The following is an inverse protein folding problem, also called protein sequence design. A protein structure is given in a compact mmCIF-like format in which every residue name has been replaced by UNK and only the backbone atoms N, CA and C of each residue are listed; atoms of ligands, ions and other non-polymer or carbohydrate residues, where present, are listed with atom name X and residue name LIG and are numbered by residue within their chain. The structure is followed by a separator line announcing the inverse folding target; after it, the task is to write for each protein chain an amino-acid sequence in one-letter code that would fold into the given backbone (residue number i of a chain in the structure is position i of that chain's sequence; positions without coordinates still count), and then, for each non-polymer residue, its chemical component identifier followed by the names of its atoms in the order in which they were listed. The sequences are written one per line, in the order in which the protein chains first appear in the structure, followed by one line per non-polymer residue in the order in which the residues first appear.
data_IF_104335073370
#
_entry.id   IF_104335073370
#
_cell.length_a   1.000
_cell.length_b   1.000
_cell.length_c   1.000
_cell.angle_alpha   90.00
_cell.angle_beta   90.00
_cell.angle_gamma   90.00
#
_symmetry.space_group_name_H-M   'P 1'
#
loop_
_entity.id
_entity.type
_entity.pdbx_description
1 polymer ?
#
# COMPACT_ATOMS: atom_id res chain seq x y z
N UNK A 1 40.11 41.30 -26.96
CA UNK A 1 38.66 41.48 -25.75
C UNK A 1 37.74 40.25 -25.86
N UNK A 2 37.01 40.90 -27.50
CA UNK A 2 35.98 40.22 -27.64
C UNK A 2 36.27 38.18 -28.25
N UNK A 3 37.69 37.95 -28.24
CA UNK A 3 37.52 36.61 -28.41
C UNK A 3 37.52 35.74 -27.15
N UNK A 4 38.08 36.39 -25.82
CA UNK A 4 37.89 35.82 -24.47
C UNK A 4 36.27 35.80 -24.43
N UNK A 5 35.33 37.00 -24.87
CA UNK A 5 34.12 36.97 -24.64
C UNK A 5 33.55 35.45 -25.22
N UNK A 6 33.81 35.12 -26.33
CA UNK A 6 33.07 34.32 -27.25
C UNK A 6 33.49 32.79 -26.61
N UNK A 7 34.53 32.72 -26.06
CA UNK A 7 35.32 31.75 -25.53
C UNK A 7 34.08 30.95 -24.23
N UNK A 8 33.73 32.17 -23.23
CA UNK A 8 33.07 32.35 -22.07
C UNK A 8 31.77 31.94 -22.48
N UNK A 9 31.11 32.62 -23.69
CA UNK A 9 29.75 32.41 -23.26
C UNK A 9 29.73 31.21 -24.13
N UNK A 10 30.80 30.69 -25.47
CA UNK A 10 29.95 29.30 -25.71
C UNK A 10 30.54 27.96 -24.32
N UNK A 11 31.37 28.54 -23.36
CA UNK A 11 31.62 27.26 -22.24
C UNK A 11 30.30 27.51 -21.47
N UNK A 12 29.77 28.83 -21.37
CA UNK A 12 28.47 28.69 -20.46
C UNK A 12 27.56 27.77 -21.69
N UNK A 13 27.20 27.96 -22.49
CA UNK A 13 26.67 27.60 -23.29
C UNK A 13 26.28 25.97 -23.62
N UNK A 14 27.88 25.59 -23.57
CA UNK A 14 27.90 24.08 -23.51
C UNK A 14 27.31 23.04 -21.68
N UNK A 15 27.67 24.33 -21.16
CA UNK A 15 27.15 24.00 -19.80
C UNK A 15 25.64 24.06 -19.55
N UNK A 16 24.87 24.55 -19.80
CA UNK A 16 23.44 25.17 -20.01
C UNK A 16 22.59 24.04 -20.64
N UNK A 17 23.03 23.48 -21.91
CA UNK A 17 22.71 22.55 -23.06
C UNK A 17 23.05 21.22 -22.90
N UNK A 18 23.92 20.90 -22.31
CA UNK A 18 24.66 19.68 -22.17
C UNK A 18 24.82 19.30 -20.63
N UNK A 19 25.37 19.92 -19.81
CA UNK A 19 25.96 19.65 -18.20
C UNK A 19 24.49 18.96 -17.44
N UNK A 20 23.94 20.60 -17.45
CA UNK A 20 22.65 20.90 -16.49
C UNK A 20 21.55 19.90 -16.91
N UNK A 21 21.16 19.89 -18.22
CA UNK A 21 20.02 18.42 -18.09
C UNK A 21 20.36 17.16 -17.46
N UNK A 22 22.04 16.48 -17.80
CA UNK A 22 22.30 15.46 -17.05
C UNK A 22 22.29 15.43 -16.24
N UNK A 23 22.64 16.18 -15.67
CA UNK A 23 23.06 16.55 -13.67
C UNK A 23 21.52 16.21 -13.09
N UNK A 24 20.73 17.01 -13.65
CA UNK A 24 19.31 16.45 -13.27
C UNK A 24 18.63 15.51 -13.71
N UNK A 25 18.90 14.91 -14.61
CA UNK A 25 18.02 13.21 -14.74
C UNK A 25 19.08 12.31 -14.00
N UNK A 26 20.08 12.76 -13.39
CA UNK A 26 20.70 11.68 -12.29
C UNK A 26 20.08 11.97 -11.14
N UNK A 27 19.93 13.17 -10.88
CA UNK A 27 19.34 13.34 -9.46
C UNK A 27 17.64 13.21 -9.33
N UNK A 28 16.91 13.35 -10.24
CA UNK A 28 15.81 12.53 -10.56
C UNK A 28 15.54 10.92 -10.49
N UNK A 29 16.41 10.40 -11.28
CA UNK A 29 16.72 9.04 -11.33
C UNK A 29 17.20 8.49 -9.48
N UNK A 30 17.85 9.32 -9.23
CA UNK A 30 18.64 8.84 -7.87
C UNK A 30 17.31 9.44 -6.90
N UNK A 31 16.66 10.06 -7.03
CA UNK A 31 15.21 10.75 -6.38
C UNK A 31 14.14 9.55 -6.44
N UNK A 32 13.82 8.64 -7.61
CA UNK A 32 12.78 8.08 -8.10
C UNK A 32 13.14 6.69 -7.35
N UNK A 33 14.47 6.36 -6.89
CA UNK A 33 15.01 5.47 -6.15
C UNK A 33 15.27 5.09 -5.38
N UNK A 34 15.15 6.19 -4.28
CA UNK A 34 14.66 6.33 -3.54
C UNK A 34 13.21 6.17 -2.69
N UNK A 35 12.38 7.07 -3.63
CA UNK A 35 11.02 6.80 -3.45
C UNK A 35 10.79 5.33 -3.46
N UNK A 36 11.03 4.33 -4.68
CA UNK A 36 11.06 3.43 -4.46
C UNK A 36 11.06 2.38 -3.67
N UNK A 37 12.41 2.61 -3.07
CA UNK A 37 13.14 2.13 -1.54
C UNK A 37 12.17 2.15 -0.27
N UNK A 38 11.26 3.24 -0.18
CA UNK A 38 10.72 3.70 0.79
C UNK A 38 9.42 2.97 0.84
N UNK A 39 8.20 2.59 -0.60
CA UNK A 39 7.58 2.30 -0.95
C UNK A 39 7.84 0.25 -0.48
N UNK A 40 8.64 0.04 -0.90
CA UNK A 40 9.30 -1.33 -0.24
C UNK A 40 9.42 -1.77 1.54
N UNK A 41 10.07 -0.41 1.80
CA UNK A 41 10.43 -0.54 3.12
C UNK A 41 8.48 -0.90 3.97
N UNK A 42 8.41 -0.07 3.28
CA UNK A 42 6.56 0.37 3.96
C UNK A 42 5.57 -1.12 3.44
N UNK A 43 5.87 -1.90 2.69
CA UNK A 43 5.25 -2.73 1.98
C UNK A 43 5.55 -4.26 3.06
N UNK A 44 7.23 -3.99 3.53
CA UNK A 44 7.52 -4.99 4.04
C UNK A 44 7.13 -4.78 5.67
N UNK A 45 7.09 -3.69 6.39
CA UNK A 45 6.41 -3.20 7.39
C UNK A 45 5.36 -3.34 7.75
N UNK A 46 4.36 -3.33 6.87
CA UNK A 46 2.92 -3.46 6.97
C UNK A 46 2.73 -5.09 7.35
N UNK A 47 3.80 -5.69 6.34
CA UNK A 47 3.53 -7.24 6.52
C UNK A 47 4.26 -8.10 7.59
N UNK A 48 5.43 -7.15 8.43
CA UNK A 48 5.44 -7.36 9.71
C UNK A 48 4.68 -6.89 10.88
N UNK A 49 4.21 -5.70 10.86
CA UNK A 49 3.33 -5.49 12.00
C UNK A 49 1.95 -6.12 11.33
N UNK A 50 1.10 -6.71 10.58
CA UNK A 50 0.21 -7.66 10.10
C UNK A 50 0.83 -9.07 11.04
N UNK A 51 1.71 -9.86 10.95
CA UNK A 51 2.66 -10.87 11.37
C UNK A 51 2.51 -10.82 12.67
N UNK A 52 3.26 -10.09 13.25
CA UNK A 52 3.08 -9.60 14.96
C UNK A 52 2.47 -9.75 15.63
N UNK A 53 1.21 -8.76 14.97
CA UNK A 53 0.26 -8.16 15.79
C UNK A 53 0.84 -6.63 16.43
N UNK A 54 1.50 -6.13 16.28
CA UNK A 54 2.23 -5.46 16.69
C UNK A 54 1.39 -3.98 17.51
N UNK A 55 1.14 -3.52 18.25
CA UNK A 55 0.76 -2.29 18.17
C UNK A 55 1.95 -1.30 18.25
N UNK A 56 1.47 -0.15 17.99
CA UNK A 56 2.39 0.72 17.83
C UNK A 56 2.37 1.78 16.63
N UNK A 57 4.00 2.73 16.45
CA UNK A 57 3.63 3.40 15.17
C UNK A 57 5.08 3.21 14.39
N UNK A 58 4.68 3.03 12.74
CA UNK A 58 6.04 2.91 12.19
C UNK A 58 5.59 4.11 11.24
N UNK A 59 6.88 4.74 10.92
CA UNK A 59 7.12 6.33 10.31
C UNK A 59 8.10 5.81 9.02
N UNK A 60 7.96 6.09 8.17
CA UNK A 60 9.14 6.30 6.62
C UNK A 60 8.67 7.37 5.87
N UNK A 61 10.18 7.66 6.14
CA UNK A 61 10.19 9.17 5.14
C UNK A 61 10.29 8.80 3.80
N UNK A 62 9.09 9.42 3.03
CA UNK A 62 9.33 9.21 1.33
C UNK A 62 9.89 10.70 1.00
N UNK A 63 11.08 10.99 0.09
CA UNK A 63 11.30 12.18 -0.74
C UNK A 63 10.11 12.64 -1.91
N UNK A 64 9.32 13.64 -1.68
CA UNK A 64 8.61 14.46 -2.56
C UNK A 64 8.50 14.79 -3.77
N UNK A 65 9.92 15.46 -3.26
CA UNK A 65 10.83 16.20 -4.63
C UNK A 65 12.36 15.88 -4.56
N UNK A 66 12.61 16.12 -5.90
CA UNK A 66 13.82 15.60 -6.14
C UNK A 66 15.11 16.79 -7.31
N UNK A 67 16.20 16.77 -7.54
CA UNK A 67 16.97 17.37 -8.59
C UNK A 67 17.17 18.85 -8.23
N UNK A 68 17.31 18.72 -7.03
CA UNK A 68 18.31 19.63 -6.00
C UNK A 68 20.28 19.60 -6.85
N UNK A 69 20.52 20.11 -7.12
CA UNK A 69 22.06 20.11 -7.55
C UNK A 69 22.65 21.49 -7.11
N UNK A 70 24.10 21.45 -6.75
CA UNK A 70 24.62 22.41 -6.28
C UNK A 70 24.56 24.41 -6.82
N UNK A 71 24.04 23.96 -7.90
CA UNK A 71 24.27 25.17 -8.57
C UNK A 71 22.81 25.90 -9.15
N UNK A 72 21.81 24.89 -8.79
CA UNK A 72 20.70 25.55 -8.96
C UNK A 72 19.07 24.34 -8.42
N UNK A 73 18.34 25.65 -7.92
CA UNK A 73 17.03 25.43 -6.49
C UNK A 73 16.19 24.89 -7.34
N UNK A 74 15.71 24.66 -8.92
CA UNK A 74 14.52 24.69 -8.79
C UNK A 74 14.21 22.81 -8.57
N UNK A 75 13.52 22.20 -7.95
CA UNK A 75 12.85 21.28 -7.61
C UNK A 75 11.70 20.56 -8.06
N UNK A 76 12.10 19.35 -8.84
CA UNK A 76 10.89 18.49 -8.84
C UNK A 76 9.72 18.43 -7.59
N UNK A 77 8.21 18.06 -8.23
CA UNK A 77 7.29 17.86 -6.69
C UNK A 77 6.89 16.55 -6.58
N UNK A 78 5.98 15.80 -5.76
CA UNK A 78 5.41 14.96 -5.36
C UNK A 78 4.06 15.16 -4.65
N UNK A 79 3.51 13.68 -5.02
CA UNK A 79 2.26 13.74 -4.09
C UNK A 79 2.02 12.30 -3.51
N UNK A 80 1.79 12.15 -2.49
CA UNK A 80 1.42 11.06 -1.94
C UNK A 80 -0.12 11.34 -1.68
N UNK A 81 -0.87 10.05 -1.91
CA UNK A 81 -2.40 10.03 -1.74
C UNK A 81 -2.43 8.67 -1.25
N UNK A 82 -3.32 8.35 -0.13
CA UNK A 82 -3.93 7.62 0.35
C UNK A 82 -5.74 7.34 0.26
N UNK A 83 -5.88 6.35 -0.48
CA UNK A 83 -7.42 6.00 -0.79
C UNK A 83 -8.00 4.69 0.12
N UNK A 84 -8.80 4.51 0.65
CA UNK A 84 -9.71 3.58 0.86
C UNK A 84 -10.39 2.77 -0.30
N UNK A 85 -10.67 1.71 -0.36
CA UNK A 85 -11.87 1.33 -1.00
C UNK A 85 -13.01 1.50 -0.66
N UNK A 86 -14.21 1.44 -1.45
CA UNK A 86 -15.95 2.13 -1.51
C UNK A 86 -16.48 0.68 -0.71
N UNK A 87 -15.92 -0.53 -1.03
CA UNK A 87 -16.39 -1.95 -0.90
C UNK A 87 -15.62 -2.46 -0.03
N UNK A 88 -16.10 -2.85 1.08
CA UNK A 88 -15.67 -4.13 2.21
C UNK A 88 -15.09 -5.14 1.78
N UNK A 89 -13.90 -5.31 2.07
CA UNK A 89 -13.49 -6.54 1.95
C UNK A 89 -14.04 -7.72 3.25
N UNK A 90 -13.88 -7.64 4.10
CA UNK A 90 -15.17 -8.59 4.87
C UNK A 90 -15.92 -7.92 5.29
N UNK A 91 -17.00 -8.47 5.86
CA UNK A 91 -18.06 -8.17 6.50
C UNK A 91 -18.42 -9.06 7.78
N UNK A 92 -18.20 -8.84 8.51
CA UNK A 92 -18.32 -9.86 10.14
C UNK A 92 -19.76 -9.18 11.12
N UNK A 93 -20.58 -9.98 10.97
CA UNK A 93 -22.30 -9.03 11.30
C UNK A 93 -22.88 -10.34 12.55
N UNK A 94 -23.25 -10.02 13.56
CA UNK A 94 -24.17 -10.33 14.23
C UNK A 94 -25.57 -9.32 14.33
N UNK A 95 -26.76 -9.93 15.06
CA UNK A 95 -28.10 -9.18 15.43
C UNK A 95 -27.38 -7.93 16.30
N UNK A 96 -25.91 -7.92 16.63
CA UNK A 96 -25.47 -6.48 17.93
C UNK A 96 -24.15 -5.95 17.16
N UNK A 97 -24.07 -6.97 16.24
CA UNK A 97 -22.71 -6.11 15.35
C UNK A 97 -22.62 -6.25 14.41
N UNK A 98 -21.85 -4.87 13.15
CA UNK A 98 -21.46 -5.15 12.77
C UNK A 98 -19.81 -4.72 12.26
N UNK A 99 -18.82 -5.63 11.34
CA UNK A 99 -17.68 -5.15 11.69
C UNK A 99 -17.09 -5.35 10.29
N UNK A 100 -16.92 -4.30 9.57
CA UNK A 100 -16.36 -3.98 8.31
C UNK A 100 -14.34 -4.19 8.14
N UNK A 101 -13.94 -4.57 7.07
CA UNK A 101 -12.39 -4.75 7.23
C UNK A 101 -12.87 -4.00 5.57
N UNK A 102 -12.06 -3.28 5.20
CA UNK A 102 -11.60 -2.34 4.03
C UNK A 102 -10.43 -2.31 3.69
N UNK A 103 -9.99 -2.78 2.15
CA UNK A 103 -8.59 -2.43 1.77
C UNK A 103 -8.08 -0.74 1.92
N UNK A 104 -6.92 -0.56 1.59
CA UNK A 104 -6.24 0.88 1.51
C UNK A 104 -5.20 0.80 0.31
N UNK A 105 -5.32 1.44 -0.10
CA UNK A 105 -4.22 1.88 -1.63
C UNK A 105 -3.46 2.98 -1.46
N UNK A 106 -2.26 3.54 -1.64
CA UNK A 106 -1.70 4.60 -1.35
C UNK A 106 -1.13 4.59 -2.55
N UNK A 107 -0.26 5.85 -3.40
CA UNK A 107 -0.20 6.21 -4.59
C UNK A 107 1.27 7.10 -5.09
N UNK A 108 2.48 7.27 -4.56
CA UNK A 108 2.96 8.56 -5.42
C UNK A 108 2.95 8.10 -6.49
N UNK A 109 2.92 10.27 -6.78
CA UNK A 109 2.86 10.61 -8.39
C UNK A 109 3.31 11.39 -8.58
N UNK A 110 4.60 11.67 -9.63
CA UNK A 110 5.66 12.90 -9.99
C UNK A 110 4.61 13.75 -10.05
N UNK A 111 4.53 15.42 -9.73
CA UNK A 111 4.26 17.06 -9.99
C UNK A 111 5.24 17.34 -10.74
N UNK A 112 4.75 18.25 -11.94
CA UNK A 112 5.42 19.30 -12.35
C UNK A 112 6.47 18.60 -13.55
N UNK A 113 7.37 18.73 -13.82
CA UNK A 113 8.71 18.72 -15.01
C UNK A 113 9.66 17.36 -14.73
N UNK A 114 9.16 16.61 -14.12
CA UNK A 114 9.87 15.56 -14.22
C UNK A 114 10.55 14.91 -15.65
N UNK A 115 11.64 14.55 -15.99
CA UNK A 115 12.11 13.71 -16.82
C UNK A 115 11.95 12.47 -16.91
N UNK A 116 11.66 11.49 -16.04
CA UNK A 116 10.51 10.17 -16.04
C UNK A 116 9.15 10.60 -15.12
N UNK A 117 8.37 10.24 -15.73
CA UNK A 117 7.17 10.60 -15.09
C UNK A 117 6.85 8.50 -14.55
N UNK A 118 7.16 8.29 -13.66
CA UNK A 118 7.34 7.25 -13.09
C UNK A 118 6.52 7.71 -11.68
N UNK A 119 5.62 6.89 -10.95
CA UNK A 119 5.00 6.70 -10.39
C UNK A 119 4.80 5.36 -9.32
N UNK A 120 4.33 5.24 -7.93
CA UNK A 120 4.30 3.98 -7.30
C UNK A 120 3.09 3.99 -6.56
N UNK A 121 2.31 2.85 -6.88
CA UNK A 121 1.26 2.44 -5.97
C UNK A 121 1.24 1.29 -4.96
N UNK A 122 1.15 0.75 -3.86
CA UNK A 122 0.47 0.00 -3.06
C UNK A 122 -0.46 -0.20 -2.97
N UNK A 123 -1.01 -1.68 -3.30
CA UNK A 123 -2.09 -2.00 -3.38
C UNK A 123 -2.50 -3.57 -3.07
N UNK A 124 -3.11 -4.02 -1.96
CA UNK A 124 -3.31 -5.71 -1.95
C UNK A 124 -2.19 -6.14 -1.50
N UNK A 125 -1.18 -5.90 -1.12
CA UNK A 125 0.39 -6.66 -0.81
C UNK A 125 1.30 -6.50 -1.23
N UNK A 126 1.03 -5.90 -2.30
CA UNK A 126 2.55 -5.58 -3.73
C UNK A 126 2.48 -3.93 -3.71
N UNK A 127 3.56 -3.28 -4.51
CA UNK A 127 4.30 -2.85 -5.18
C UNK A 127 3.99 -2.97 -6.54
N UNK A 128 3.23 -1.32 -7.14
CA UNK A 128 3.57 -1.28 -8.64
C UNK A 128 4.42 -0.04 -8.54
N UNK A 129 4.50 -0.36 -9.97
CA UNK A 129 5.66 1.25 -10.79
C UNK A 129 4.23 1.56 -11.96
N UNK A 130 4.09 2.85 -12.12
CA UNK A 130 3.14 3.47 -13.09
C UNK A 130 4.02 4.05 -13.82
N UNK A 131 3.85 4.34 -14.90
CA UNK A 131 4.96 5.07 -16.10
C UNK A 131 3.73 5.31 -17.41
N UNK A 132 3.69 6.14 -17.52
CA UNK A 132 2.53 6.66 -18.59
C UNK A 132 0.98 6.12 -19.18
N UNK A 133 0.92 6.23 -17.63
CA UNK A 133 -0.71 5.06 -17.50
C UNK A 133 -0.97 3.67 -17.43
N UNK A 134 0.42 3.11 -17.78
CA UNK A 134 1.25 1.69 -17.58
C UNK A 134 1.28 1.68 -16.31
N UNK A 135 1.12 0.22 -15.75
CA UNK A 135 1.08 -0.30 -14.23
C UNK A 135 1.87 -1.39 -14.32
N UNK A 136 3.16 -2.06 -13.61
CA UNK A 136 3.27 -3.30 -13.54
C UNK A 136 3.98 -3.04 -11.99
N UNK A 137 3.72 -4.99 -12.02
CA UNK A 137 3.77 -5.19 -10.48
C UNK A 137 5.68 -4.85 -10.39
N UNK A 138 6.26 -4.38 -9.59
CA UNK A 138 7.38 -4.24 -8.77
C UNK A 138 8.46 -5.02 -9.19
N UNK A 139 8.20 -6.31 -8.14
CA UNK A 139 8.85 -7.01 -7.76
C UNK A 139 8.64 -8.44 -8.36
N UNK A 140 7.12 -8.96 -9.33
CA UNK A 140 6.74 -9.74 -9.52
C UNK A 140 6.74 -10.08 -11.23
N UNK A 141 7.08 -10.63 -12.05
CA UNK A 141 7.68 -10.74 -13.29
C UNK A 141 5.86 -10.92 -13.87
N UNK A 142 4.95 -11.42 -13.37
CA UNK A 142 3.58 -11.58 -14.23
C UNK A 142 2.82 -11.20 -13.04
N UNK A 143 1.42 -11.39 -13.20
CA UNK A 143 0.37 -11.25 -12.56
C UNK A 143 -0.19 -12.48 -11.59
N UNK A 144 -0.05 -13.31 -12.36
CA UNK A 144 0.00 -14.51 -11.85
C UNK A 144 0.85 -15.21 -11.06
N UNK A 145 2.06 -14.58 -11.03
CA UNK A 145 3.15 -14.65 -9.71
C UNK A 145 2.64 -13.90 -8.37
N UNK A 146 2.12 -12.49 -8.80
CA UNK A 146 1.53 -11.65 -7.86
C UNK A 146 -0.22 -12.53 -6.95
N UNK A 147 -0.85 -13.30 -8.13
CA UNK A 147 -2.08 -14.00 -7.41
C UNK A 147 -1.63 -15.14 -6.53
N UNK A 148 -0.33 -15.85 -7.10
CA UNK A 148 -0.21 -17.12 -6.31
C UNK A 148 1.00 -17.06 -5.13
N UNK A 149 1.75 -15.97 -4.75
CA UNK A 149 3.10 -15.46 -4.25
C UNK A 149 2.77 -14.42 -3.08
N UNK A 150 2.30 -13.25 -3.93
CA UNK A 150 1.74 -12.15 -3.08
C UNK A 150 0.57 -12.07 -2.48
N UNK A 151 -0.34 -12.41 -3.49
CA UNK A 151 -1.95 -12.54 -2.48
C UNK A 151 -1.83 -13.67 -1.76
N UNK A 152 -1.57 -14.93 -1.44
CA UNK A 152 -1.46 -15.80 -0.40
C UNK A 152 -0.25 -15.38 0.81
N UNK A 153 0.59 -15.16 0.88
CA UNK A 153 1.31 -14.38 1.57
C UNK A 153 0.17 -13.16 2.34
N UNK A 154 -0.43 -12.32 2.03
CA UNK A 154 -1.26 -11.19 2.63
C UNK A 154 -2.44 -11.45 2.95
N UNK A 155 -3.35 -12.64 2.23
CA UNK A 155 -4.58 -12.97 2.82
C UNK A 155 -4.50 -13.92 3.75
N UNK A 156 -3.53 -14.90 4.21
CA UNK A 156 -3.00 -15.47 5.06
C UNK A 156 -2.47 -14.60 6.61
N UNK A 157 -2.09 -13.66 6.14
CA UNK A 157 -1.92 -12.81 6.95
C UNK A 157 -2.91 -11.84 7.70
N UNK A 158 -3.75 -11.57 7.06
CA UNK A 158 -5.34 -10.63 7.11
C UNK A 158 -6.06 -11.59 7.58
N UNK A 159 -6.10 -13.35 7.22
CA UNK A 159 -7.08 -14.01 8.03
C UNK A 159 -6.28 -15.19 8.47
N UNK A 160 -5.61 -15.34 9.70
CA UNK A 160 -4.68 -16.10 10.27
C UNK A 160 -5.24 -16.86 11.57
N UNK A 161 -5.13 -17.81 11.62
CA UNK A 161 -5.42 -18.85 13.25
C UNK A 161 -4.51 -18.63 13.85
N UNK A 162 -5.09 -17.71 15.50
CA UNK A 162 -4.08 -17.31 16.29
C UNK A 162 -4.05 -19.01 17.10
N UNK A 163 -3.14 -18.63 18.19
CA UNK A 163 -2.88 -19.72 18.92
C UNK A 163 -4.45 -20.14 20.46
N UNK A 164 -4.79 -20.78 20.07
CA UNK A 164 -6.27 -21.08 20.38
C UNK A 164 -7.41 -20.77 20.39
N UNK A 165 -8.44 -20.95 19.18
CA UNK A 165 -9.11 -21.12 18.55
C UNK A 165 -9.68 -19.53 18.13
N UNK A 166 -7.80 -18.25 18.24
CA UNK A 166 -8.61 -17.16 17.79
C UNK A 166 -8.38 -17.28 15.98
N UNK A 167 -8.82 -16.21 15.42
CA UNK A 167 -8.72 -15.55 14.06
C UNK A 167 -8.07 -14.08 14.17
N UNK A 168 -7.30 -13.78 13.56
CA UNK A 168 -6.92 -12.37 13.27
C UNK A 168 -7.75 -11.68 12.04
N UNK A 169 -8.14 -10.78 11.90
CA UNK A 169 -8.92 -9.76 11.29
C UNK A 169 -8.58 -8.47 10.82
N UNK A 170 -7.53 -8.34 9.46
CA UNK A 170 -6.95 -6.54 9.88
C UNK A 170 -7.99 -5.84 8.91
N UNK A 171 -8.06 -4.88 9.36
CA UNK A 171 -8.92 -3.83 8.83
C UNK A 171 -8.06 -2.58 8.22
N UNK A 172 -7.56 -2.20 7.30
CA UNK A 172 -6.77 -0.66 6.94
C UNK A 172 -7.96 0.20 6.92
N UNK A 173 -7.51 1.26 7.59
CA UNK A 173 -7.77 2.68 7.85
C UNK A 173 -7.30 3.82 7.37
N UNK A 174 -8.12 4.32 6.67
CA UNK A 174 -7.33 5.98 6.67
C UNK A 174 -7.47 7.24 7.29
N UNK A 175 -6.29 7.66 7.87
CA UNK A 175 -6.35 8.40 9.00
C UNK A 175 -6.60 9.94 8.50
N UNK A 176 -6.44 10.67 9.21
CA UNK A 176 -7.02 12.75 9.27
C UNK A 176 -6.14 13.24 8.28
N UNK A 177 -4.72 12.87 7.64
CA UNK A 177 -4.21 13.63 6.63
C UNK A 177 -3.98 12.18 5.49
N UNK A 178 -4.86 12.47 4.38
CA UNK A 178 -4.38 10.95 3.63
C UNK A 178 -3.91 11.66 2.12
N UNK A 179 -3.57 12.87 2.09
CA UNK A 179 -2.90 13.16 0.91
C UNK A 179 -1.73 14.32 1.65
N UNK A 180 -0.44 14.44 0.79
CA UNK A 180 0.51 15.35 0.89
C UNK A 180 0.87 15.37 -0.35
N UNK A 181 1.62 16.89 -0.74
CA UNK A 181 2.09 17.30 -1.98
C UNK A 181 3.37 18.33 -1.59
N UNK A 182 4.28 18.54 -2.64
CA UNK A 182 5.57 19.53 -2.48
C UNK A 182 6.77 18.70 -3.36
N UNK A 183 7.77 19.45 -2.31
CA UNK A 183 9.24 19.31 -2.75
C UNK A 183 10.42 19.18 -1.51
N UNK A 184 9.42 18.61 -0.69
CA UNK A 184 10.08 18.10 0.72
C UNK A 184 10.22 16.53 1.23
N UNK A 185 10.10 16.50 2.32
CA UNK A 185 10.34 15.02 2.89
C UNK A 185 8.89 14.86 3.34
N UNK A 186 7.76 13.66 2.88
CA UNK A 186 6.44 13.03 3.45
C UNK A 186 7.05 12.11 4.74
N UNK A 187 6.70 12.12 5.41
CA UNK A 187 6.05 10.95 6.39
C UNK A 187 5.34 10.22 6.63
N UNK A 188 5.45 9.09 5.75
CA UNK A 188 4.34 7.84 6.51
C UNK A 188 4.30 7.43 7.46
N UNK A 189 3.21 7.67 7.72
CA UNK A 189 2.98 6.71 9.23
C UNK A 189 1.79 5.48 9.24
N UNK A 190 2.08 4.72 9.95
CA UNK A 190 1.25 3.47 10.13
C UNK A 190 1.39 2.66 11.40
N UNK A 191 0.17 3.25 11.71
CA UNK A 191 -0.12 2.49 13.31
C UNK A 191 -1.17 1.70 13.54
N UNK A 192 -1.07 0.83 14.12
CA UNK A 192 -1.16 -0.53 14.54
C UNK A 192 -2.56 -0.40 15.71
N UNK A 193 -3.63 -1.27 15.65
CA UNK A 193 -4.47 -1.40 17.00
C UNK A 193 -4.96 -2.31 17.06
N UNK A 194 -5.00 -2.93 18.26
CA UNK A 194 -5.27 -4.49 18.19
C UNK A 194 -6.43 -4.66 19.37
N UNK A 195 -8.14 -5.05 19.25
CA UNK A 195 -9.05 -5.51 19.73
C UNK A 195 -9.78 -6.68 20.43
N UNK A 196 -9.79 -7.34 20.88
CA UNK A 196 -10.00 -8.57 21.25
C UNK A 196 -11.54 -8.72 21.24
N UNK A 197 -12.16 -9.08 20.26
CA UNK A 197 -13.77 -9.32 19.89
C UNK A 197 -14.46 -10.67 20.18
N UNK A 198 -15.13 -11.29 21.13
CA UNK A 198 -15.47 -12.56 21.05
C UNK A 198 -16.68 -12.52 20.23
N UNK A 199 -16.93 -13.16 18.96
CA UNK A 199 -18.24 -13.38 18.63
C UNK A 199 -18.60 -14.32 18.89
N UNK A 200 -20.10 -14.43 19.12
CA UNK A 200 -21.27 -15.33 19.38
C UNK A 200 -21.47 -16.42 18.22
N UNK A 201 -22.11 -17.46 18.94
CA UNK A 201 -22.76 -18.76 17.52
C UNK A 201 -24.08 -17.67 16.77
N UNK A 202 -24.10 -17.73 15.53
CA UNK A 202 -24.81 -17.43 14.82
C UNK A 202 -24.24 -16.23 14.58
N UNK A 203 -22.93 -16.00 14.20
CA UNK A 203 -22.31 -14.49 14.07
C UNK A 203 -21.84 -15.32 12.38
N UNK A 204 -22.08 -14.58 11.47
CA UNK A 204 -22.17 -14.33 9.94
C UNK A 204 -20.80 -13.41 9.58
N UNK A 205 -19.60 -14.33 8.96
CA UNK A 205 -18.19 -13.91 8.02
C UNK A 205 -18.77 -13.52 6.51
N UNK A 206 -18.16 -12.66 6.41
CA UNK A 206 -18.73 -12.30 4.37
C UNK A 206 -17.66 -11.97 3.97
N UNK A 207 -17.37 -12.89 2.93
CA UNK A 207 -16.15 -12.88 2.06
C UNK A 207 -16.60 -12.18 0.91
N UNK A 208 -16.19 -10.75 0.03
CA UNK A 208 -16.25 -10.64 -1.06
C UNK A 208 -14.87 -10.65 -2.16
N UNK A 209 -15.72 -11.26 -3.08
CA UNK A 209 -14.98 -12.14 -4.17
C UNK A 209 -14.88 -11.81 -5.56
N UNK A 210 -15.68 -10.18 -5.36
CA UNK A 210 -15.49 -9.25 -6.96
C UNK A 210 -14.22 -8.88 -7.09
N UNK A 211 -13.00 -9.18 -6.46
CA UNK A 211 -11.68 -9.06 -6.64
C UNK A 211 -10.97 -10.42 -7.16
N UNK A 212 -9.91 -10.89 -7.82
CA UNK A 212 -8.85 -11.91 -7.24
C UNK A 212 -8.22 -11.87 -6.09
N UNK A 213 -8.17 -10.89 -5.39
CA UNK A 213 -7.26 -10.73 -4.06
C UNK A 213 -9.19 -11.34 -3.35
N UNK A 214 -9.79 -10.82 -3.26
CA UNK A 214 -10.89 -11.41 -3.05
C UNK A 214 -11.24 -12.89 -2.85
N UNK A 215 -11.13 -13.36 -4.17
CA UNK A 215 -10.93 -14.52 -3.90
C UNK A 215 -9.99 -15.81 -2.91
N UNK A 216 -9.29 -15.10 -3.45
CA UNK A 216 -7.33 -15.24 -2.56
C UNK A 216 -8.01 -15.86 -1.06
N UNK A 217 -8.60 -14.79 -0.25
CA UNK A 217 -9.02 -14.35 0.91
C UNK A 217 -10.42 -15.19 1.22
N UNK A 218 -10.75 -15.85 0.74
CA UNK A 218 -12.17 -16.40 0.93
C UNK A 218 -11.81 -18.14 0.49
N UNK A 219 -10.54 -18.03 -0.40
CA UNK A 219 -9.87 -19.55 -0.14
C UNK A 219 -9.01 -19.85 1.27
N UNK A 220 -8.55 -19.11 1.80
CA UNK A 220 -7.99 -18.83 3.40
C UNK A 220 -8.72 -18.89 4.48
N UNK A 221 -10.17 -18.06 3.96
CA UNK A 221 -11.27 -18.24 4.89
C UNK A 221 -12.21 -19.55 5.17
N UNK A 222 -11.96 -20.13 4.25
CA UNK A 222 -12.63 -21.55 3.59
C UNK A 222 -11.52 -22.26 5.08
N UNK A 223 -10.21 -22.92 4.06
CA UNK A 223 -9.29 -23.53 4.94
C UNK A 223 -9.30 -22.93 6.64
N UNK A 224 -9.35 -21.56 6.87
CA UNK A 224 -9.10 -21.67 8.05
C UNK A 224 -10.35 -21.65 9.24
N UNK A 225 -11.17 -21.64 8.56
CA UNK A 225 -12.80 -21.35 9.23
C UNK A 225 -13.02 -23.25 9.27
N UNK A 226 -13.08 -24.62 8.19
CA UNK A 226 -13.40 -25.64 8.11
C UNK A 226 -13.11 -25.90 9.88
N UNK A 227 -11.86 -26.19 10.41
CA UNK A 227 -12.45 -26.44 11.45
C UNK A 227 -13.68 -26.62 12.92
N UNK A 228 -13.95 -25.26 12.37
CA UNK A 228 -15.47 -24.84 13.34
C UNK A 228 -16.70 -25.39 12.81
N UNK A 229 -16.35 -25.92 11.66
CA UNK A 229 -17.83 -26.42 10.75
C UNK A 229 -18.98 -25.76 10.36
N UNK A 230 -18.12 -24.01 9.60
CA UNK A 230 -19.12 -23.10 9.36
C UNK A 230 -20.14 -23.78 8.30
N UNK A 231 -21.24 -23.17 8.58
CA UNK A 231 -22.29 -23.44 7.36
C UNK A 231 -21.98 -22.35 5.84
N UNK A 232 -21.43 -22.54 4.72
CA UNK A 232 -21.19 -21.96 3.78
C UNK A 232 -22.15 -21.42 2.97
N UNK A 233 -22.75 -20.49 2.54
CA UNK A 233 -23.78 -19.99 1.25
C UNK A 233 -23.12 -19.39 0.81
N UNK A 234 -23.43 -19.38 -0.71
CA UNK A 234 -23.07 -18.14 -1.75
C UNK A 234 -24.20 -16.54 -1.70
N UNK A 235 -23.86 -15.44 -1.25
CA UNK A 235 -24.70 -14.52 -0.71
C UNK A 235 -24.61 -13.23 -1.91
N UNK A 236 -24.89 -13.81 -3.48
CA UNK A 236 -25.18 -13.57 -4.80
C UNK A 236 -23.39 -14.01 -5.30
N UNK A 237 -23.80 -13.19 -6.77
CA UNK A 237 -22.28 -14.09 -7.21
C UNK A 237 -20.97 -13.53 -7.09
N UNK A 238 -20.82 -12.34 -6.27
CA UNK A 238 -19.02 -11.83 -5.19
C UNK A 238 -19.55 -12.03 -4.42
N UNK A 239 -20.35 -12.78 -3.43
CA UNK A 239 -20.12 -13.01 -1.92
C UNK A 239 -20.10 -14.09 -1.32
N UNK A 240 -19.55 -14.64 -0.37
CA UNK A 240 -19.80 -15.86 0.31
C UNK A 240 -20.11 -15.40 1.76
N UNK A 241 -20.40 -16.24 2.27
CA UNK A 241 -21.53 -16.28 3.65
C UNK A 241 -21.06 -17.35 4.72
N UNK A 242 -20.34 -17.11 5.51
CA UNK A 242 -19.72 -18.16 6.41
C UNK A 242 -20.29 -17.92 8.02
N UNK A 243 -21.44 -19.10 8.26
CA UNK A 243 -22.33 -18.88 9.27
C UNK A 243 -21.09 -20.08 10.76
N UNK A 244 -21.08 -19.38 11.84
CA UNK A 244 -20.36 -19.73 12.67
C UNK A 244 -21.50 -20.41 13.78
N UNK A 245 -20.86 -21.68 13.93
CA UNK A 245 -21.48 -22.86 14.87
C UNK A 245 -21.09 -23.05 16.18
N UNK A 246 -19.89 -22.16 16.51
CA UNK A 246 -19.35 -22.08 17.56
C UNK A 246 -18.69 -20.49 18.16
N UNK A 247 -18.70 -20.36 19.28
CA UNK A 247 -18.14 -18.84 19.52
C UNK A 247 -16.77 -18.64 19.39
N UNK A 248 -16.12 -17.75 18.77
CA UNK A 248 -14.80 -17.45 17.92
C UNK A 248 -14.47 -16.01 19.13
N UNK A 249 -12.99 -16.21 19.40
CA UNK A 249 -12.41 -14.87 19.53
C UNK A 249 -12.12 -14.58 18.39
N UNK A 250 -11.81 -13.27 17.81
CA UNK A 250 -11.63 -12.70 17.08
C UNK A 250 -10.53 -11.62 17.73
N UNK A 251 -9.56 -11.45 16.79
CA UNK A 251 -8.64 -10.40 16.94
C UNK A 251 -8.56 -9.31 16.01
N UNK A 252 -9.15 -8.38 15.95
CA UNK A 252 -9.77 -7.67 15.37
C UNK A 252 -8.45 -6.31 15.39
N UNK A 253 -7.79 -6.10 13.84
CA UNK A 253 -6.60 -5.01 13.78
C UNK A 253 -6.58 -4.28 12.90
N UNK A 254 -6.61 -3.12 13.60
CA UNK A 254 -6.90 -1.57 12.85
C UNK A 254 -5.62 -1.50 12.31
N UNK A 255 -4.87 -1.24 11.10
CA UNK A 255 -3.67 -0.53 10.66
C UNK A 255 -4.38 0.63 9.74
N UNK A 256 -3.87 1.80 10.78
CA UNK A 256 -4.40 3.11 10.14
C UNK A 256 -3.00 3.84 9.32
N UNK A 257 -3.47 4.28 8.37
CA UNK A 257 -2.17 5.51 7.41
C UNK A 257 -2.88 6.36 6.99
N UNK A 258 -1.53 7.32 7.60
CA UNK A 258 -1.87 8.62 7.52
C UNK A 258 -0.59 9.38 6.60
N UNK A 259 -0.77 10.54 6.14
CA UNK A 259 0.32 11.13 5.64
C UNK A 259 1.16 12.25 6.25
N UNK A 260 2.37 13.05 6.91
CA UNK A 260 2.34 14.22 7.49
C UNK A 260 4.25 14.88 6.64
#
# INVERSE_FOLDING_TARGET
MMLILAVVVTLFSLWNSVYLPGLKQQAEVEHLSQVEEGFLRIDADIKNMISLQSGGTMIENIPLGGGDFFLHSTRSGGSIRIARDSIPLLIVRNSSITLESHLARFNYSPLSNFWIDQGYTWQEGYVNVTKGGRSSPLRYDTMDTVIHEGYGGMTSNIFMKGPGKDITLVNFLVGDSNMMSGNGISQFNVRGNTTRITLEPDTWIVANVSTAFGASLNETISTTLLPFNPDMKPEGPERFNYTLKESITIIWYNLTYSVV
#
